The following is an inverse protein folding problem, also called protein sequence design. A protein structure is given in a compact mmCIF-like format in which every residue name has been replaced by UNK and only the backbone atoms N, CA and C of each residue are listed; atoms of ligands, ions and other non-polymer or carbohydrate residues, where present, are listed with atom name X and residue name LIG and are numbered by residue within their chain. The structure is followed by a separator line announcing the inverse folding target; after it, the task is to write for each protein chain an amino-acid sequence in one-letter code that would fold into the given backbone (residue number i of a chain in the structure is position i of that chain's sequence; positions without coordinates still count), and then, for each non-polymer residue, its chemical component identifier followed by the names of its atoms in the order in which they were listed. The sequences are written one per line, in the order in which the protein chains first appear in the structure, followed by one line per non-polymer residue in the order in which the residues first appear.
data_IF_530045587170
#
_entry.id   IF_530045587170
#
_cell.length_a   1.000
_cell.length_b   1.000
_cell.length_c   1.000
_cell.angle_alpha   90.00
_cell.angle_beta   90.00
_cell.angle_gamma   90.00
#
_symmetry.space_group_name_H-M   'P 1'
#
loop_
_entity.id
_entity.type
_entity.pdbx_description
1 polymer ?
#
# COMPACT_ATOMS: atom_id res chain seq x y z
N UNK A 1 12.93 -18.56 -11.62
CA UNK A 1 12.47 -19.63 -10.66
C UNK A 1 13.03 -18.31 -9.66
N UNK A 2 12.65 -17.88 -8.30
CA UNK A 2 12.67 -17.39 -7.36
C UNK A 2 13.20 -18.21 -6.97
N UNK A 3 14.87 -18.07 -6.31
CA UNK A 3 15.54 -18.67 -5.20
C UNK A 3 14.55 -18.42 -4.16
N UNK A 4 14.28 -19.85 -3.41
CA UNK A 4 13.64 -19.99 -2.15
C UNK A 4 14.78 -20.15 -1.04
N UNK A 5 15.05 -19.01 -0.28
CA UNK A 5 15.93 -18.76 1.08
C UNK A 5 15.80 -19.82 1.68
N UNK A 6 17.20 -20.89 1.46
CA UNK A 6 16.90 -22.25 2.44
C UNK A 6 17.65 -21.79 3.79
N UNK A 7 16.68 -21.62 5.22
CA UNK A 7 17.33 -21.51 6.54
C UNK A 7 17.78 -21.69 7.50
N UNK A 8 17.43 -23.53 6.84
CA UNK A 8 18.26 -24.66 7.09
C UNK A 8 20.02 -24.52 7.50
N UNK A 9 20.79 -24.08 6.06
CA UNK A 9 22.19 -23.91 5.81
C UNK A 9 22.67 -22.19 5.33
N UNK A 10 23.96 -22.08 6.06
CA UNK A 10 24.90 -20.80 6.21
C UNK A 10 24.89 -20.28 7.65
N UNK A 11 24.88 -18.90 7.34
CA UNK A 11 25.33 -18.40 8.71
C UNK A 11 24.05 -17.29 8.88
N UNK A 12 23.82 -17.34 10.02
CA UNK A 12 22.73 -15.99 10.45
C UNK A 12 22.59 -14.92 10.13
N UNK A 13 23.93 -14.06 9.86
CA UNK A 13 23.96 -13.00 9.25
C UNK A 13 23.73 -12.94 7.74
N UNK A 14 24.51 -13.67 7.23
CA UNK A 14 24.27 -13.66 5.30
C UNK A 14 22.20 -13.88 5.36
N UNK A 15 21.57 -14.68 5.91
CA UNK A 15 20.23 -14.64 5.68
C UNK A 15 19.76 -13.40 6.32
N UNK A 16 19.93 -12.67 7.87
CA UNK A 16 19.17 -11.92 7.74
C UNK A 16 19.55 -10.90 6.70
N UNK A 17 20.99 -10.36 6.20
CA UNK A 17 21.06 -9.87 5.10
C UNK A 17 20.23 -9.89 4.06
N UNK A 18 20.29 -11.49 3.83
CA UNK A 18 19.48 -11.67 1.92
C UNK A 18 17.86 -11.19 2.36
N UNK A 19 17.59 -10.92 3.44
CA UNK A 19 16.04 -10.89 3.65
C UNK A 19 15.95 -9.01 3.32
N UNK A 20 17.02 -8.95 4.79
CA UNK A 20 16.75 -7.01 5.40
C UNK A 20 16.81 -5.77 4.43
N UNK A 21 18.13 -6.79 3.26
CA UNK A 21 18.88 -5.63 2.20
C UNK A 21 17.14 -5.51 0.72
N UNK A 22 16.80 -6.47 0.39
CA UNK A 22 15.33 -6.46 -0.55
C UNK A 22 14.69 -5.80 0.22
N UNK A 23 13.71 -5.76 1.68
CA UNK A 23 13.08 -5.12 2.16
C UNK A 23 13.00 -3.64 2.16
N UNK A 24 14.15 -3.43 2.77
CA UNK A 24 14.78 -2.14 3.17
C UNK A 24 14.92 -1.06 1.79
N UNK A 25 15.60 -1.83 0.36
CA UNK A 25 15.19 -0.61 -0.67
C UNK A 25 13.74 -1.03 -1.26
N UNK A 26 13.07 -1.60 -1.00
CA UNK A 26 11.55 -1.78 -1.46
C UNK A 26 10.83 -0.50 -0.10
N UNK A 27 11.44 -0.57 1.02
CA UNK A 27 11.01 0.51 2.07
C UNK A 27 11.74 1.81 0.65
N UNK A 28 12.78 2.18 0.86
CA UNK A 28 13.31 2.86 0.22
C UNK A 28 12.76 3.64 -1.08
N UNK A 29 12.25 2.38 -1.84
CA UNK A 29 11.50 2.93 -3.36
C UNK A 29 10.34 3.63 -3.14
N UNK A 30 9.62 2.84 -1.93
CA UNK A 30 8.35 3.39 -1.10
C UNK A 30 8.35 4.81 -0.40
N UNK A 31 9.64 5.54 0.06
CA UNK A 31 9.75 6.76 0.13
C UNK A 31 9.89 7.52 -0.66
N UNK A 32 10.90 7.27 -1.87
CA UNK A 32 11.27 8.06 -2.99
C UNK A 32 10.04 7.96 -4.41
N UNK A 33 8.87 7.39 -4.34
CA UNK A 33 7.56 7.32 -4.76
C UNK A 33 6.61 8.39 -4.45
N UNK A 34 6.74 7.69 -3.18
CA UNK A 34 5.52 9.02 -2.03
C UNK A 34 6.12 10.27 -2.25
N UNK A 35 7.40 10.90 -2.73
CA UNK A 35 8.25 12.58 -2.44
C UNK A 35 8.51 12.68 -4.03
N UNK A 36 7.81 11.49 -4.63
CA UNK A 36 7.57 12.23 -6.32
C UNK A 36 6.49 12.71 -6.29
N UNK A 37 5.40 11.38 -6.10
CA UNK A 37 4.11 12.15 -5.72
C UNK A 37 3.54 13.40 -5.82
N UNK A 38 4.04 14.04 -4.03
CA UNK A 38 3.99 14.54 -3.65
C UNK A 38 4.37 16.40 -4.40
N UNK A 39 5.92 16.15 -5.14
CA UNK A 39 6.22 17.02 -6.42
C UNK A 39 5.62 17.34 -7.26
N UNK A 40 4.84 16.04 -7.87
CA UNK A 40 3.68 16.60 -8.84
C UNK A 40 2.71 17.10 -8.57
N UNK A 41 1.81 16.73 -7.27
CA UNK A 41 0.70 17.42 -6.76
C UNK A 41 1.11 19.08 -6.38
N UNK A 42 2.39 19.24 -6.25
CA UNK A 42 2.57 20.61 -5.63
C UNK A 42 3.31 21.45 -6.88
N UNK A 43 3.06 20.68 -8.18
CA UNK A 43 3.18 21.27 -9.81
C UNK A 43 1.63 21.91 -10.13
N UNK A 44 0.79 21.52 -9.65
CA UNK A 44 -0.59 21.91 -10.44
C UNK A 44 -0.60 23.04 -10.55
N UNK A 45 -0.97 23.43 -11.80
CA UNK A 45 -0.87 24.85 -12.25
C UNK A 45 -2.25 25.45 -11.12
N UNK A 46 -2.03 26.90 -10.55
CA UNK A 46 -2.96 27.81 -9.59
C UNK A 46 -3.45 27.18 -8.55
N UNK A 47 -3.90 25.71 -8.33
CA UNK A 47 -4.05 25.16 -7.09
C UNK A 47 -2.68 23.97 -6.12
N UNK A 48 -1.93 24.43 -6.45
CA UNK A 48 -0.45 23.96 -5.66
C UNK A 48 -0.75 23.40 -4.44
N UNK A 49 -0.77 24.50 -3.45
CA UNK A 49 -0.84 24.30 -1.92
C UNK A 49 -2.19 24.39 -1.55
N UNK A 50 -3.28 24.52 -2.17
CA UNK A 50 -4.68 23.73 -1.84
C UNK A 50 -4.51 22.31 -1.94
N UNK A 51 -3.88 21.62 -3.27
CA UNK A 51 -3.83 20.14 -3.85
C UNK A 51 -3.61 19.78 -2.52
N UNK A 52 -1.60 20.20 -2.14
CA UNK A 52 -0.79 19.73 -1.08
C UNK A 52 -1.47 19.96 -0.11
N UNK A 53 -2.37 20.74 0.45
CA UNK A 53 -2.98 20.78 1.77
C UNK A 53 -4.06 19.62 1.71
N UNK A 54 -4.94 19.52 0.55
CA UNK A 54 -6.08 18.65 0.81
C UNK A 54 -5.82 17.21 0.86
N UNK A 55 -4.20 17.25 0.44
CA UNK A 55 -4.06 15.10 0.46
C UNK A 55 -3.26 15.08 1.36
N UNK A 56 -2.40 16.30 2.16
CA UNK A 56 -2.21 16.25 4.02
C UNK A 56 -3.38 16.19 4.62
N UNK A 57 -4.79 16.59 4.61
CA UNK A 57 -5.98 16.04 5.67
C UNK A 57 -6.03 14.98 4.91
N UNK A 58 -6.26 14.31 4.19
CA UNK A 58 -6.31 13.23 3.77
C UNK A 58 -5.50 12.16 4.40
N UNK A 59 -4.65 12.21 4.35
CA UNK A 59 -3.34 10.99 4.83
C UNK A 59 -3.28 10.20 6.32
N UNK A 60 -4.10 11.42 6.64
CA UNK A 60 -4.22 9.82 8.25
C UNK A 60 -5.15 9.08 7.95
N UNK A 61 -6.38 9.64 6.99
CA UNK A 61 -7.47 8.73 6.94
C UNK A 61 -6.46 7.64 6.01
N UNK A 62 -5.75 7.80 4.95
CA UNK A 62 -4.88 6.74 4.01
C UNK A 62 -3.98 6.01 4.86
N UNK A 63 -3.51 6.48 5.85
CA UNK A 63 -2.19 6.04 6.92
C UNK A 63 -3.62 4.72 7.63
N UNK A 64 -4.25 4.98 8.32
CA UNK A 64 -5.16 4.28 9.27
C UNK A 64 -5.57 3.14 8.52
N UNK A 65 -5.82 2.90 6.64
CA UNK A 65 -6.04 1.74 6.41
C UNK A 65 -4.59 1.02 6.14
N UNK A 66 -3.41 1.67 5.77
CA UNK A 66 -2.15 0.93 5.93
C UNK A 66 -1.82 0.82 7.36
N UNK A 67 -2.53 1.36 8.73
CA UNK A 67 -2.30 0.53 9.81
C UNK A 67 -3.06 -1.09 9.79
N UNK A 68 -4.39 -1.00 9.19
CA UNK A 68 -5.56 -2.34 9.54
C UNK A 68 -4.43 -2.95 8.42
N UNK A 69 -3.79 -2.95 7.35
CA UNK A 69 -3.69 -4.27 6.36
C UNK A 69 -2.08 -4.55 6.88
N UNK A 70 -1.33 -3.40 8.10
CA UNK A 70 -0.06 -3.79 8.68
C UNK A 70 -0.70 -5.01 9.92
N UNK A 71 -1.69 -4.45 10.72
CA UNK A 71 -2.36 -5.70 11.94
C UNK A 71 -2.14 -6.74 11.06
N UNK A 72 -2.88 -6.76 10.46
CA UNK A 72 -3.04 -7.96 9.81
C UNK A 72 -1.82 -9.07 8.97
N UNK A 73 -1.05 -8.22 8.56
CA UNK A 73 -0.10 -8.57 7.79
C UNK A 73 0.92 -8.82 8.67
N UNK A 74 1.42 -7.98 9.41
CA UNK A 74 2.56 -7.96 10.47
C UNK A 74 2.15 -8.93 11.50
N UNK A 75 0.94 -9.53 11.66
CA UNK A 75 0.02 -10.38 12.68
C UNK A 75 0.10 -11.55 12.81
N UNK A 76 -0.11 -11.37 11.13
CA UNK A 76 -0.47 -13.32 10.81
C UNK A 76 0.70 -13.73 9.98
N UNK A 77 1.63 -13.08 9.39
CA UNK A 77 3.12 -13.91 8.54
C UNK A 77 3.88 -14.44 9.46
N UNK A 78 4.28 -13.98 10.81
CA UNK A 78 5.05 -14.93 12.06
C UNK A 78 4.43 -16.06 12.17
N UNK A 79 3.17 -15.99 12.09
CA UNK A 79 2.32 -17.53 12.35
C UNK A 79 2.52 -18.47 11.73
N UNK A 80 2.24 -17.58 10.45
CA UNK A 80 2.56 -18.24 9.32
C UNK A 80 4.07 -18.83 8.84
N UNK A 81 5.08 -18.28 9.56
CA UNK A 81 6.31 -19.03 9.76
C UNK A 81 6.32 -20.08 10.42
N UNK A 82 6.34 -19.71 11.39
CA UNK A 82 6.02 -20.62 12.53
C UNK A 82 5.33 -22.15 12.13
N UNK A 83 4.49 -22.05 11.38
CA UNK A 83 3.25 -23.16 11.34
C UNK A 83 3.94 -23.91 10.28
N UNK A 84 4.86 -23.59 9.17
CA UNK A 84 5.64 -23.85 8.51
C UNK A 84 6.79 -24.25 8.14
N UNK A 85 7.70 -23.95 9.80
CA UNK A 85 8.91 -24.39 10.27
C UNK A 85 8.31 -25.83 11.15
N UNK A 86 7.65 -25.52 11.32
CA UNK A 86 6.55 -27.57 12.13
C UNK A 86 6.81 -28.51 11.29
N UNK A 87 6.59 -27.88 9.80
CA UNK A 87 6.13 -28.75 9.12
C UNK A 87 4.39 -29.14 8.82
N UNK A 88 3.43 -28.18 9.10
CA UNK A 88 2.18 -28.13 9.48
C UNK A 88 1.86 -27.46 8.17
N UNK A 89 2.10 -27.54 6.73
CA UNK A 89 1.33 -27.03 5.68
C UNK A 89 -0.15 -26.62 5.73
N UNK A 90 -1.00 -27.43 6.30
CA UNK A 90 -2.49 -27.44 6.67
C UNK A 90 -2.73 -26.07 7.35
N UNK A 91 -1.94 -26.26 8.33
CA UNK A 91 -2.22 -24.77 9.55
C UNK A 91 -1.77 -23.33 8.83
N UNK A 92 -0.80 -23.67 8.25
CA UNK A 92 0.09 -22.80 7.67
C UNK A 92 -1.28 -21.84 6.08
N UNK A 93 -1.50 -22.71 5.25
CA UNK A 93 -2.11 -22.33 4.61
C UNK A 93 -3.69 -21.59 4.95
N UNK A 94 -4.15 -21.93 5.83
CA UNK A 94 -5.64 -21.83 6.64
C UNK A 94 -5.12 -20.39 7.53
N UNK A 95 -3.84 -19.95 7.99
CA UNK A 95 -3.50 -18.87 8.51
C UNK A 95 -3.42 -17.90 7.36
N UNK A 96 -2.91 -18.07 6.36
CA UNK A 96 -2.73 -17.09 5.45
C UNK A 96 -4.12 -16.95 4.32
N UNK A 97 -5.23 -18.27 4.06
CA UNK A 97 -6.68 -17.45 4.15
C UNK A 97 -7.41 -16.93 4.58
N UNK A 98 -7.37 -17.33 5.93
CA UNK A 98 -7.84 -16.62 7.28
C UNK A 98 -7.38 -14.79 6.97
N UNK A 99 -6.21 -14.51 6.91
CA UNK A 99 -5.42 -13.30 6.80
C UNK A 99 -5.98 -12.65 5.76
N UNK A 100 -6.14 -13.42 4.34
CA UNK A 100 -6.46 -12.28 2.83
C UNK A 100 -7.77 -12.13 3.20
N UNK A 101 -8.99 -13.14 3.94
CA UNK A 101 -10.14 -12.83 4.16
C UNK A 101 -10.52 -12.08 4.97
N UNK A 102 -9.64 -12.04 5.81
CA UNK A 102 -9.73 -10.84 7.07
C UNK A 102 -9.18 -8.97 6.64
N UNK A 103 -8.60 -9.47 5.65
CA UNK A 103 -8.21 -7.93 4.45
C UNK A 103 -8.96 -7.64 3.95
N UNK A 104 -9.81 -8.38 3.23
CA UNK A 104 -10.92 -8.09 2.30
C UNK A 104 -11.91 -7.70 3.08
N UNK A 105 -12.79 -8.40 4.57
CA UNK A 105 -13.35 -7.88 5.25
C UNK A 105 -13.37 -6.56 5.70
N UNK A 106 -12.32 -6.32 5.97
CA UNK A 106 -11.79 -5.42 6.74
C UNK A 106 -11.35 -3.88 5.47
N UNK A 107 -11.09 -4.00 4.29
CA UNK A 107 -11.41 -3.47 3.53
C UNK A 107 -12.35 -2.73 3.50
N UNK A 108 -13.51 -3.83 2.69
CA UNK A 108 -14.59 -3.31 2.37
C UNK A 108 -15.21 -2.59 3.61
N UNK A 109 -15.43 -2.91 4.68
CA UNK A 109 -15.84 -1.70 5.84
C UNK A 109 -15.02 -0.69 5.92
N UNK A 110 -13.78 -0.82 6.46
CA UNK A 110 -13.62 0.33 5.73
C UNK A 110 -14.02 1.36 5.43
N UNK A 111 -13.94 0.95 3.97
CA UNK A 111 -14.00 1.63 2.67
C UNK A 111 -15.34 2.27 3.04
N UNK A 112 -16.24 1.47 2.82
CA UNK A 112 -17.53 1.77 3.48
C UNK A 112 -18.02 2.98 4.58
N UNK A 113 -17.36 2.32 5.88
CA UNK A 113 -17.36 3.35 6.89
C UNK A 113 -16.71 4.34 6.77
N UNK A 114 -15.50 4.63 6.02
CA UNK A 114 -14.67 6.00 6.17
C UNK A 114 -15.56 7.02 4.53
N UNK A 115 -16.43 6.13 3.47
CA UNK A 115 -16.82 6.72 2.77
C UNK A 115 -18.09 7.32 3.09
N UNK A 116 -19.01 7.21 4.22
CA UNK A 116 -20.18 7.48 5.20
C UNK A 116 -19.63 8.57 5.73
N UNK A 117 -18.82 8.57 6.80
CA UNK A 117 -18.30 9.40 7.55
C UNK A 117 -16.77 10.66 7.08
N UNK A 118 -16.55 10.03 6.05
CA UNK A 118 -15.26 11.29 5.34
C UNK A 118 -15.53 12.62 5.48
N UNK A 119 -16.68 13.11 5.57
CA UNK A 119 -17.14 14.98 5.48
C UNK A 119 -16.98 15.17 6.82
N UNK A 120 -17.58 14.70 7.35
CA UNK A 120 -16.93 15.23 9.40
C UNK A 120 -15.44 14.95 9.93
N UNK A 121 -14.59 13.61 8.93
CA UNK A 121 -13.65 13.08 9.50
C UNK A 121 -12.59 14.49 8.99
N UNK A 122 -12.99 14.77 7.57
CA UNK A 122 -12.16 15.80 7.16
C UNK A 122 -12.04 17.07 7.49
N UNK A 123 -12.84 17.27 7.98
CA UNK A 123 -13.57 19.16 9.02
C UNK A 123 -12.75 18.54 10.19
N UNK A 124 -12.70 17.58 11.05
CA UNK A 124 -12.23 17.47 12.10
C UNK A 124 -10.21 17.40 12.40
N UNK A 125 -9.98 16.76 10.62
CA UNK A 125 -8.82 16.86 10.50
C UNK A 125 -8.21 17.98 9.39
N UNK A 126 -8.90 19.36 10.04
CA UNK A 126 -8.35 20.85 9.66
C UNK A 126 -8.54 21.21 8.17
N UNK A 127 -9.81 20.49 7.69
CA UNK A 127 -9.96 20.95 6.42
C UNK A 127 -10.83 22.41 6.42
N UNK A 128 -10.62 23.85 5.51
CA UNK A 128 -11.36 24.33 5.30
C UNK A 128 -12.43 23.98 3.85
N UNK A 129 -12.84 25.11 4.24
CA UNK A 129 -13.76 25.34 2.84
C UNK A 129 -13.46 25.18 2.11
N UNK A 130 -12.21 25.94 1.25
CA UNK A 130 -11.92 25.82 0.45
C UNK A 130 -10.42 24.35 -0.49
N UNK A 131 -10.27 24.04 1.02
CA UNK A 131 -9.58 22.78 0.63
C UNK A 131 -9.91 21.39 0.87
N UNK A 132 -11.46 21.42 1.65
CA UNK A 132 -12.59 20.28 1.32
C UNK A 132 -12.38 19.56 0.23
N UNK A 133 -12.84 20.23 -0.89
CA UNK A 133 -13.13 19.86 -2.33
C UNK A 133 -11.82 19.34 -2.86
N UNK A 134 -10.47 19.38 -2.54
CA UNK A 134 -9.29 18.73 -3.18
C UNK A 134 -9.15 17.52 -1.85
N UNK A 135 -9.32 17.27 -0.78
CA UNK A 135 -9.30 16.10 -0.20
C UNK A 135 -10.41 15.08 0.00
N UNK A 136 -11.74 15.77 -0.24
CA UNK A 136 -12.77 14.86 -0.22
C UNK A 136 -12.33 14.12 -2.06
N UNK A 137 -12.01 14.91 -3.11
CA UNK A 137 -11.89 14.25 -4.28
C UNK A 137 -10.57 13.34 -4.44
N UNK A 138 -9.38 13.36 -3.79
CA UNK A 138 -8.76 12.27 -3.39
C UNK A 138 -8.99 11.01 -3.02
N UNK A 139 -9.30 11.65 -1.55
CA UNK A 139 -10.19 10.86 -0.73
C UNK A 139 -11.12 9.35 -1.24
N UNK A 140 -11.82 9.95 -1.74
CA UNK A 140 -13.36 9.24 -2.34
C UNK A 140 -12.59 8.02 -3.05
N UNK A 141 -11.64 8.69 -3.96
CA UNK A 141 -11.19 7.67 -5.24
C UNK A 141 -10.13 6.73 -4.44
N UNK A 142 -9.51 7.15 -3.58
CA UNK A 142 -8.21 5.99 -2.46
C UNK A 142 -9.24 5.40 -1.66
N UNK A 143 -10.47 5.72 -1.65
CA UNK A 143 -11.42 4.99 -0.64
C UNK A 143 -11.90 3.53 -1.14
N UNK A 144 -12.26 4.05 -2.85
CA UNK A 144 -12.45 2.59 -4.15
C UNK A 144 -11.43 1.92 -4.24
N UNK A 145 -10.15 2.22 -4.01
CA UNK A 145 -9.22 1.07 -4.13
C UNK A 145 -8.10 0.91 -2.71
N UNK A 146 -9.02 1.19 -1.42
CA UNK A 146 -8.35 0.59 -0.73
C UNK A 146 -8.17 -0.46 -0.44
N UNK A 147 -9.12 -1.43 -0.96
CA UNK A 147 -9.00 -2.51 -0.99
C UNK A 147 -7.74 -3.32 -1.47
N UNK A 148 -7.33 -2.91 -2.25
CA UNK A 148 -6.37 -3.33 -3.37
C UNK A 148 -5.13 -3.06 -2.51
N UNK A 149 -4.95 -1.78 -1.72
CA UNK A 149 -4.27 -1.08 -0.71
C UNK A 149 -4.03 -2.08 -0.16
N UNK A 150 -4.62 -2.49 0.86
CA UNK A 150 -4.85 -3.31 1.93
C UNK A 150 -3.83 -4.64 1.23
N UNK A 151 -4.89 -5.68 0.35
CA UNK A 151 -4.13 -6.71 -0.18
C UNK A 151 -2.81 -6.52 -0.44
N UNK A 152 -2.52 -5.72 -0.96
CA UNK A 152 -0.83 -5.52 -1.57
C UNK A 152 0.01 -5.80 -0.65
N UNK A 153 -0.29 -4.55 0.60
CA UNK A 153 0.43 -4.47 1.54
C UNK A 153 0.12 -5.86 2.94
N UNK A 154 -0.79 -6.06 2.98
CA UNK A 154 -0.93 -7.64 4.04
C UNK A 154 -0.46 -8.43 3.41
N UNK A 155 -0.59 -9.13 2.01
CA UNK A 155 -0.25 -10.12 1.78
C UNK A 155 0.92 -10.13 1.14
N UNK A 156 1.69 -9.12 0.76
CA UNK A 156 3.25 -8.82 1.01
C UNK A 156 4.39 -8.73 2.10
N UNK A 157 3.84 -9.02 3.22
CA UNK A 157 3.97 -9.44 4.69
C UNK A 157 4.44 -11.22 4.57
N UNK A 158 3.13 -11.83 4.38
CA UNK A 158 3.49 -13.39 3.94
C UNK A 158 4.53 -13.53 3.14
N UNK A 159 4.26 -12.74 1.71
CA UNK A 159 5.67 -13.21 0.66
C UNK A 159 6.94 -13.17 1.25
N UNK A 160 7.07 -12.32 2.32
CA UNK A 160 8.70 -12.22 2.87
C UNK A 160 8.40 -12.60 3.72
N UNK A 161 7.41 -13.38 4.79
CA UNK A 161 8.02 -14.39 5.72
C UNK A 161 8.09 -16.59 4.95
N UNK A 162 7.63 -16.34 3.93
CA UNK A 162 8.02 -17.23 2.81
C UNK A 162 9.83 -17.01 2.54
N UNK A 163 10.54 -16.40 2.64
CA UNK A 163 11.65 -16.28 2.04
C UNK A 163 11.84 -15.70 0.74
N UNK A 164 10.89 -14.95 0.29
CA UNK A 164 10.59 -14.20 -1.65
C UNK A 164 10.97 -12.90 -1.10
N UNK A 165 11.55 -12.14 -0.15
CA UNK A 165 11.73 -11.29 -0.08
C UNK A 165 12.20 -10.04 -1.43
N UNK A 166 13.10 -10.71 -2.39
CA UNK A 166 12.89 -10.19 -3.36
C UNK A 166 11.36 -9.96 -4.26
N UNK A 167 10.80 -10.62 -4.08
CA UNK A 167 9.08 -10.62 -4.74
C UNK A 167 8.68 -9.48 -4.29
N UNK A 168 8.38 -10.04 -2.73
CA UNK A 168 8.38 -8.99 -2.82
C UNK A 168 8.61 -7.11 -2.83
N UNK A 169 10.14 -7.41 -2.99
CA UNK A 169 10.58 -5.76 -3.34
C UNK A 169 10.54 -5.30 -4.89
N UNK A 170 10.25 -6.70 -5.90
CA UNK A 170 9.72 -6.70 -7.01
C UNK A 170 8.01 -6.16 -6.89
N UNK A 171 7.68 -6.21 -5.80
CA UNK A 171 5.44 -6.00 -5.77
C UNK A 171 6.05 -4.14 -5.65
N UNK A 172 6.62 -3.70 -5.13
CA UNK A 172 6.85 -2.56 -3.89
C UNK A 172 7.08 -1.69 -5.69
N UNK A 173 7.86 -2.32 -5.94
CA UNK A 173 8.73 -1.49 -7.80
C UNK A 173 7.63 -1.60 -8.45
N UNK A 174 7.10 -2.98 -8.70
CA UNK A 174 6.16 -2.22 -9.59
C UNK A 174 4.91 -1.28 -9.55
N UNK A 175 4.49 -1.53 -8.30
CA UNK A 175 3.38 -0.07 -7.70
C UNK A 175 4.25 0.96 -8.16
N UNK A 176 5.20 0.94 -7.72
CA UNK A 176 5.84 2.41 -7.53
C UNK A 176 6.16 3.08 -9.12
N UNK A 177 6.82 2.11 -9.66
CA UNK A 177 7.41 2.66 -11.72
C UNK A 177 5.69 2.89 -12.24
N UNK A 178 4.95 1.95 -12.04
CA UNK A 178 3.57 2.26 -12.38
C UNK A 178 2.92 3.83 -12.14
N UNK A 179 3.13 3.78 -10.77
CA UNK A 179 2.47 5.29 -10.54
C UNK A 179 3.49 6.74 -10.80
N UNK A 180 4.78 6.17 -10.58
CA UNK A 180 5.63 7.33 -11.51
C UNK A 180 5.39 7.55 -13.00
N UNK A 181 4.87 6.79 -13.48
CA UNK A 181 4.35 6.61 -14.84
C UNK A 181 3.33 7.41 -15.32
N UNK A 182 1.87 7.39 -14.15
CA UNK A 182 0.94 7.82 -14.39
C UNK A 182 0.08 8.72 -13.81
N UNK A 183 1.22 9.25 -12.84
CA UNK A 183 0.95 10.52 -12.18
C UNK A 183 0.98 11.54 -13.38
N UNK A 184 2.39 12.12 -13.90
CA UNK A 184 2.40 13.01 -14.93
C UNK A 184 0.78 13.25 -16.26
N UNK A 185 0.55 11.63 -16.50
CA UNK A 185 -0.21 11.47 -17.19
C UNK A 185 -1.49 11.92 -17.21
N UNK A 186 -2.00 11.40 -15.69
CA UNK A 186 -3.14 11.72 -15.23
C UNK A 186 -3.78 13.12 -14.61
N UNK A 187 -2.15 13.53 -13.92
CA UNK A 187 -2.38 15.12 -13.36
C UNK A 187 -2.20 16.13 -14.13
N UNK A 188 -1.09 16.08 -15.31
CA UNK A 188 -1.04 17.25 -16.26
C UNK A 188 -1.69 16.77 -17.60
N UNK A 189 -1.71 15.88 -18.58
CA UNK A 189 -2.42 15.03 -19.79
C UNK A 189 -3.67 15.50 -19.51
N UNK A 190 -3.87 14.59 -18.79
CA UNK A 190 -5.77 14.69 -18.82
C UNK A 190 -6.09 15.52 -17.62
N UNK A 191 -5.30 16.74 -17.12
CA UNK A 191 -5.91 17.85 -16.49
C UNK A 191 -6.70 17.38 -15.28
N UNK A 192 -6.80 15.97 -14.77
CA UNK A 192 -7.34 15.81 -13.59
C UNK A 192 -7.04 16.33 -12.07
N UNK A 193 -5.77 17.07 -12.05
CA UNK A 193 -5.44 17.17 -11.15
C UNK A 193 -5.24 16.69 -9.62
N UNK A 194 -5.37 16.71 -8.30
CA UNK A 194 -5.46 15.89 -6.97
C UNK A 194 -6.42 14.36 -7.38
N UNK A 195 -7.53 14.55 -8.34
CA UNK A 195 -7.85 12.86 -8.46
C UNK A 195 -7.02 12.16 -9.41
N UNK A 196 -6.40 12.51 -10.57
CA UNK A 196 -5.39 11.79 -10.76
C UNK A 196 -4.37 11.24 -10.01
N UNK A 197 -4.00 11.68 -9.37
CA UNK A 197 -2.76 11.31 -8.47
C UNK A 197 -3.59 10.13 -7.77
N UNK A 198 -4.73 10.50 -7.01
CA UNK A 198 -5.55 9.67 -6.38
C UNK A 198 -5.86 8.20 -7.07
N UNK A 199 -6.12 8.56 -8.53
CA UNK A 199 -6.28 7.67 -9.79
C UNK A 199 -4.87 6.58 -9.67
N UNK A 200 -3.63 7.30 -9.73
CA UNK A 200 -2.66 6.50 -10.40
C UNK A 200 -2.30 5.54 -9.54
N UNK A 201 -2.64 6.05 -7.99
CA UNK A 201 -2.65 5.68 -6.81
C UNK A 201 -3.02 4.13 -6.75
N UNK A 202 -4.08 4.27 -6.93
CA UNK A 202 -5.05 3.38 -6.67
C UNK A 202 -4.81 2.52 -7.94
N UNK A 203 -4.52 2.52 -9.61
CA UNK A 203 -4.11 1.67 -10.58
C UNK A 203 -2.85 1.22 -10.29
N UNK A 204 -2.20 1.57 -9.60
CA UNK A 204 -0.76 1.12 -9.26
C UNK A 204 -0.67 0.40 -7.98
N UNK A 205 -1.41 0.22 -6.98
CA UNK A 205 -1.62 -0.65 -6.11
C UNK A 205 -2.55 -2.10 -6.99
N UNK A 206 -3.48 -1.81 -7.60
CA UNK A 206 -4.14 -2.80 -8.14
C UNK A 206 -3.80 -3.33 -9.26
N UNK A 207 -1.98 -3.04 -9.70
CA UNK A 207 -1.44 -3.68 -10.41
C UNK A 207 -0.24 -4.40 -9.76
N UNK A 208 0.10 -3.67 -8.93
CA UNK A 208 0.93 -4.76 -7.77
C UNK A 208 0.57 -5.88 -6.83
N UNK A 209 -0.82 -5.58 -7.06
CA UNK A 209 -2.07 -6.97 -6.10
C UNK A 209 -2.22 -7.87 -7.42
N UNK A 210 -2.41 -7.54 -8.45
CA UNK A 210 -2.43 -8.67 -9.17
C UNK A 210 -1.44 -9.41 -9.33
N UNK A 211 0.01 -8.58 -9.41
CA UNK A 211 1.29 -9.38 -9.24
C UNK A 211 1.06 -10.24 -7.91
N UNK A 212 0.83 -9.82 -6.98
CA UNK A 212 1.31 -10.59 -5.41
C UNK A 212 0.63 -11.88 -5.77
N UNK A 213 -0.93 -11.94 -6.81
CA UNK A 213 -1.32 -13.02 -6.71
C UNK A 213 -1.16 -14.18 -8.01
N UNK A 214 -0.11 -14.01 -8.95
CA UNK A 214 0.00 -14.46 -9.85
C UNK A 214 1.11 -15.24 -9.50
#
# INVERSE_FOLDING_TARGET
MAVQNDFSKGSILSHMARIALPMTLAQFVNILYNIIDRVFIGRIPDHATEALTGLGVAFPICTLAIAFANLVGMGGAPLFSIERGKGNEEEAKYILGNSFSLLVVIGVVFSVVMFLVKRPMLYLLGASKNIYGYADSYLSIYLCGTLFVMLNLGMNAFINAQGFANIGMMTVSIGAVCNLILDPIFIFEMKMGVQGAALATVISQFAAACWTQS
#
